data_IF_440746798765
#
_entry.id   IF_440746798765
#
_cell.length_a   1.000
_cell.length_b   1.000
_cell.length_c   1.000
_cell.angle_alpha   90.00
_cell.angle_beta   90.00
_cell.angle_gamma   90.00
#
_symmetry.space_group_name_H-M   'P 1'
#
loop_
_entity.id
_entity.type
_entity.pdbx_description
1 polymer ?
#
# COMPACT_ATOMS: atom_id res chain seq x y z
N UNK A 1 46.65 -13.58 -46.79
CA UNK A 1 45.63 -13.51 -46.04
C UNK A 1 44.00 -14.30 -46.58
N UNK A 2 43.92 -15.32 -46.53
CA UNK A 2 42.48 -15.42 -47.33
C UNK A 2 41.19 -14.75 -46.31
N UNK A 3 40.20 -13.97 -46.74
CA UNK A 3 38.93 -13.25 -46.04
C UNK A 3 37.98 -14.15 -45.98
N UNK A 4 38.11 -14.56 -44.63
CA UNK A 4 36.47 -15.53 -44.81
C UNK A 4 35.62 -14.83 -45.00
N UNK A 5 34.68 -15.26 -45.78
CA UNK A 5 33.35 -15.06 -46.04
C UNK A 5 32.24 -15.83 -44.76
N UNK A 6 31.24 -14.83 -44.26
CA UNK A 6 30.20 -15.32 -43.93
C UNK A 6 29.41 -16.63 -44.29
N UNK A 7 29.60 -17.58 -42.89
CA UNK A 7 28.41 -19.18 -43.28
C UNK A 7 27.38 -18.82 -43.85
N UNK A 8 26.62 -19.29 -44.82
CA UNK A 8 25.25 -19.66 -44.94
C UNK A 8 24.25 -19.92 -44.14
N UNK A 9 23.37 -19.14 -43.60
CA UNK A 9 22.38 -18.83 -42.61
C UNK A 9 21.18 -19.48 -43.49
N UNK A 10 20.25 -20.70 -42.80
CA UNK A 10 19.48 -21.50 -43.00
C UNK A 10 17.87 -21.03 -42.28
N UNK A 11 16.91 -20.36 -42.89
CA UNK A 11 15.61 -20.09 -41.62
C UNK A 11 15.47 -21.34 -40.92
N UNK A 12 15.03 -21.84 -39.83
CA UNK A 12 14.81 -22.67 -39.21
C UNK A 12 13.08 -22.92 -39.85
N UNK A 13 12.62 -24.48 -39.88
CA UNK A 13 11.26 -24.39 -40.44
C UNK A 13 10.36 -23.80 -38.97
N UNK A 14 9.20 -23.32 -39.70
CA UNK A 14 8.07 -22.85 -38.83
C UNK A 14 7.46 -23.73 -38.29
N UNK A 15 7.66 -24.37 -36.82
CA UNK A 15 7.06 -25.02 -36.45
C UNK A 15 5.52 -24.63 -35.47
N UNK A 16 4.80 -25.14 -35.69
CA UNK A 16 3.53 -25.24 -34.92
C UNK A 16 3.36 -23.62 -34.13
N UNK A 17 2.70 -22.47 -34.16
CA UNK A 17 2.33 -21.45 -33.40
C UNK A 17 2.29 -21.91 -32.23
N UNK A 18 3.11 -20.53 -31.42
CA UNK A 18 3.29 -20.52 -29.39
C UNK A 18 2.36 -20.79 -29.25
N UNK A 19 2.21 -21.33 -28.14
CA UNK A 19 1.03 -21.49 -26.89
C UNK A 19 1.40 -21.08 -25.64
N UNK A 20 0.48 -19.88 -25.55
CA UNK A 20 0.35 -19.25 -24.18
C UNK A 20 0.21 -20.35 -23.21
N UNK A 21 1.78 -19.77 -22.04
CA UNK A 21 1.49 -20.63 -20.51
C UNK A 21 1.57 -19.89 -19.87
N UNK A 22 0.72 -19.73 -18.61
CA UNK A 22 0.33 -19.13 -17.21
C UNK A 22 1.16 -19.91 -16.53
N UNK A 23 1.40 -18.85 -15.66
CA UNK A 23 1.62 -19.67 -14.10
C UNK A 23 0.20 -19.97 -13.59
N UNK A 24 0.07 -20.90 -12.61
CA UNK A 24 -1.19 -20.73 -11.91
C UNK A 24 -0.80 -21.11 -11.04
N UNK A 25 -1.39 -19.82 -9.42
CA UNK A 25 -0.76 -20.08 -8.22
C UNK A 25 -1.78 -21.11 -8.00
N UNK A 26 -2.97 -21.50 -8.18
CA UNK A 26 -3.94 -22.11 -7.42
C UNK A 26 -3.06 -23.46 -7.83
N UNK A 27 -2.34 -24.02 -8.93
CA UNK A 27 -1.85 -25.83 -9.55
C UNK A 27 -0.45 -25.61 -9.21
N UNK A 28 -0.18 -24.12 -9.17
CA UNK A 28 1.34 -24.12 -8.66
C UNK A 28 2.30 -24.29 -9.93
N UNK A 29 1.83 -24.43 -11.63
CA UNK A 29 2.19 -25.08 -12.42
C UNK A 29 2.31 -24.16 -14.19
N UNK A 30 2.49 -24.16 -14.54
CA UNK A 30 2.55 -23.37 -15.94
C UNK A 30 1.52 -24.48 -17.13
N UNK A 31 0.34 -23.59 -17.19
CA UNK A 31 -0.68 -24.02 -17.73
C UNK A 31 -0.97 -23.40 -19.06
N UNK A 32 -1.58 -24.22 -19.92
CA UNK A 32 -2.00 -23.65 -21.08
C UNK A 32 -3.11 -22.74 -20.83
N UNK A 33 -2.99 -21.34 -21.46
CA UNK A 33 -3.49 -20.00 -21.17
C UNK A 33 -5.19 -20.18 -22.19
N UNK A 34 -6.59 -20.77 -21.47
CA UNK A 34 -7.63 -20.99 -22.56
C UNK A 34 -8.74 -20.15 -21.71
N UNK A 35 -8.87 -19.16 -22.57
CA UNK A 35 -10.15 -17.99 -22.38
C UNK A 35 -11.79 -18.61 -22.13
N UNK A 36 -12.51 -18.05 -21.37
CA UNK A 36 -13.94 -18.40 -20.99
C UNK A 36 -14.76 -17.63 -22.27
N UNK A 37 -14.36 -17.05 -23.23
CA UNK A 37 -15.02 -16.63 -24.68
C UNK A 37 -13.99 -16.50 -25.60
N UNK A 38 -13.48 -17.47 -26.29
CA UNK A 38 -12.77 -17.29 -27.62
C UNK A 38 -11.21 -16.49 -27.50
N UNK A 39 -11.49 -15.42 -27.95
CA UNK A 39 -9.99 -14.42 -27.65
C UNK A 39 -10.14 -13.69 -26.72
N UNK A 40 -11.51 -13.57 -26.02
CA UNK A 40 -11.94 -12.24 -25.04
C UNK A 40 -11.10 -13.17 -23.63
N UNK A 41 -10.66 -11.94 -23.32
CA UNK A 41 -9.86 -11.88 -21.68
C UNK A 41 -10.47 -11.07 -21.07
N UNK A 42 -11.13 -11.59 -19.84
CA UNK A 42 -11.99 -10.38 -19.09
C UNK A 42 -10.40 -10.76 -17.98
N UNK A 43 -9.51 -9.28 -17.34
CA UNK A 43 -8.59 -9.56 -16.23
C UNK A 43 -8.89 -8.19 -15.31
N UNK A 44 -8.67 -8.61 -14.30
CA UNK A 44 -8.39 -7.66 -13.11
C UNK A 44 -7.17 -7.77 -12.13
N UNK A 45 -6.72 -6.69 -12.08
CA UNK A 45 -5.66 -6.75 -11.32
C UNK A 45 -5.85 -5.60 -9.87
N UNK A 46 -5.25 -5.98 -8.86
CA UNK A 46 -5.28 -5.29 -7.22
C UNK A 46 -4.53 -3.79 -8.06
N UNK A 47 -5.00 -2.49 -7.55
CA UNK A 47 -4.61 -1.36 -7.66
C UNK A 47 -4.08 -0.90 -6.05
N UNK A 48 -3.66 0.54 -6.45
CA UNK A 48 -2.52 0.94 -4.66
C UNK A 48 -3.75 1.09 -4.16
N UNK A 49 -3.13 1.33 -2.96
CA UNK A 49 -3.87 2.30 -1.45
C UNK A 49 -3.22 3.74 -1.06
N UNK A 50 -3.70 4.25 -1.95
CA UNK A 50 -3.57 6.01 -2.24
C UNK A 50 -3.81 6.62 -0.89
N UNK A 51 -2.64 6.11 0.24
CA UNK A 51 -1.86 6.57 1.22
C UNK A 51 -0.71 7.40 1.02
N UNK A 52 0.54 7.16 0.27
CA UNK A 52 1.40 7.53 0.44
C UNK A 52 2.30 7.38 -1.16
N UNK A 53 3.59 8.18 -1.24
CA UNK A 53 3.90 8.05 -2.57
C UNK A 53 4.52 6.08 -3.05
N UNK A 54 4.37 6.10 -4.57
CA UNK A 54 4.39 4.93 -5.19
C UNK A 54 6.08 4.42 -4.70
N UNK A 55 6.66 3.11 -4.65
CA UNK A 55 7.57 2.67 -4.72
C UNK A 55 7.72 1.82 -5.81
N UNK A 56 9.31 1.81 -5.53
CA UNK A 56 9.84 1.12 -6.78
C UNK A 56 9.25 -0.80 -6.96
N UNK A 57 8.36 -1.38 -5.82
CA UNK A 57 7.81 -2.22 -5.47
C UNK A 57 6.37 -2.41 -6.32
N UNK A 58 6.10 -1.13 -6.67
CA UNK A 58 4.71 -1.15 -6.88
C UNK A 58 4.77 -0.62 -8.88
N UNK A 59 6.07 0.00 -9.23
CA UNK A 59 6.73 0.24 -10.53
C UNK A 59 7.02 -0.96 -11.13
N UNK A 60 7.75 -1.89 -10.29
CA UNK A 60 7.51 -3.07 -10.73
C UNK A 60 6.24 -4.31 -11.08
N UNK A 61 5.76 -4.26 -10.38
CA UNK A 61 4.43 -4.82 -10.20
C UNK A 61 3.59 -4.41 -11.56
N UNK A 62 3.76 -3.25 -11.55
CA UNK A 62 2.27 -2.74 -12.92
C UNK A 62 3.41 -2.60 -14.45
N UNK A 63 5.01 -2.05 -14.25
CA UNK A 63 5.22 -2.70 -15.32
C UNK A 63 5.04 -4.13 -15.77
N UNK A 64 5.63 -5.24 -14.97
CA UNK A 64 5.20 -6.29 -15.19
C UNK A 64 3.67 -6.68 -16.04
N UNK A 65 2.69 -6.23 -15.29
CA UNK A 65 1.27 -6.55 -15.63
C UNK A 65 1.28 -5.54 -17.53
N UNK A 66 1.62 -4.88 -17.37
CA UNK A 66 1.85 -3.83 -18.55
C UNK A 66 2.35 -4.93 -19.82
N UNK A 67 3.51 -5.60 -19.25
CA UNK A 67 4.19 -5.77 -20.63
C UNK A 67 3.55 -7.35 -20.57
N UNK A 68 2.84 -8.05 -19.70
CA UNK A 68 1.75 -9.17 -20.01
C UNK A 68 0.69 -8.86 -21.06
N UNK A 69 -0.06 -7.47 -20.11
CA UNK A 69 -1.17 -6.98 -21.24
C UNK A 69 -0.81 -7.00 -23.11
N UNK A 70 0.56 -6.49 -22.95
CA UNK A 70 1.04 -5.98 -24.68
C UNK A 70 1.42 -7.17 -24.79
N UNK A 71 1.89 -8.66 -24.30
CA UNK A 71 2.15 -9.74 -24.96
C UNK A 71 0.76 -10.93 -25.15
N UNK A 72 0.24 -10.45 -24.61
CA UNK A 72 -1.31 -10.89 -25.06
C UNK A 72 -1.91 -10.43 -26.06
N UNK A 73 -1.91 -9.02 -26.31
CA UNK A 73 -2.74 -8.35 -27.03
C UNK A 73 -2.05 -8.45 -28.56
N UNK A 74 -0.54 -8.26 -28.53
CA UNK A 74 -0.22 -7.48 -29.92
C UNK A 74 0.88 -8.96 -30.07
N UNK A 75 1.25 -9.72 -29.47
CA UNK A 75 1.73 -10.93 -29.82
C UNK A 75 0.82 -12.89 -30.11
N UNK A 76 -0.20 -12.50 -29.03
CA UNK A 76 -1.04 -13.65 -29.12
C UNK A 76 -2.39 -13.57 -30.11
N UNK A 77 -2.60 -12.00 -30.10
CA UNK A 77 -3.73 -11.25 -30.54
C UNK A 77 -5.33 -11.60 -29.86
N UNK A 78 -5.29 -11.70 -28.26
CA UNK A 78 -6.33 -11.73 -27.31
C UNK A 78 -7.20 -9.84 -27.42
N UNK A 79 -8.00 -10.41 -26.90
CA UNK A 79 -8.82 -8.77 -26.52
C UNK A 79 -9.10 -8.67 -25.12
N UNK A 80 -8.33 -8.14 -24.98
CA UNK A 80 -8.09 -7.73 -23.32
C UNK A 80 -8.88 -6.79 -22.82
N UNK A 81 -9.89 -7.12 -21.63
CA UNK A 81 -10.75 -5.85 -21.13
C UNK A 81 -10.35 -5.83 -19.32
N UNK A 82 -9.62 -4.56 -19.34
CA UNK A 82 -8.56 -4.71 -17.98
C UNK A 82 -9.24 -3.85 -17.12
N UNK A 83 -9.68 -4.58 -15.94
CA UNK A 83 -9.87 -3.72 -15.01
C UNK A 83 -9.02 -3.79 -13.29
N UNK A 84 -8.88 -2.27 -12.90
CA UNK A 84 -8.18 -2.17 -11.75
C UNK A 84 -8.94 -1.27 -10.83
N UNK A 85 -8.36 -1.13 -9.38
CA UNK A 85 -9.11 -1.08 -8.49
C UNK A 85 -7.92 0.53 -8.11
N UNK A 86 -9.01 1.23 -7.35
CA UNK A 86 -7.82 2.10 -6.59
C UNK A 86 -8.61 2.33 -4.98
N UNK A 87 -7.90 1.67 -4.05
CA UNK A 87 -7.88 1.20 -2.54
C UNK A 87 -8.18 2.90 -1.85
N UNK A 88 -9.03 3.99 -2.14
CA UNK A 88 -8.85 5.11 -1.57
C UNK A 88 -9.91 5.34 -0.50
N UNK A 89 -9.91 4.37 0.46
CA UNK A 89 -10.73 3.81 1.87
C UNK A 89 -10.12 2.85 2.55
N UNK A 90 -9.02 3.41 3.67
CA UNK A 90 -8.44 1.74 4.39
C UNK A 90 -8.00 3.31 5.52
N UNK A 91 -7.31 2.14 6.68
CA UNK A 91 -7.23 2.50 8.10
C UNK A 91 -6.01 3.47 8.05
N UNK A 92 -4.80 2.76 6.81
CA UNK A 92 -3.94 3.84 6.64
C UNK A 92 -3.90 5.18 5.97
N UNK A 93 -5.13 5.30 5.33
CA UNK A 93 -5.57 6.44 4.72
C UNK A 93 -6.48 7.32 5.44
N UNK A 94 -6.91 6.97 6.71
CA UNK A 94 -7.96 7.51 7.90
C UNK A 94 -6.48 8.00 8.80
N UNK A 95 -5.43 7.81 9.02
CA UNK A 95 -4.37 7.56 9.89
C UNK A 95 -3.56 8.72 9.17
N UNK A 96 -3.32 8.42 8.29
CA UNK A 96 -2.46 9.17 7.77
C UNK A 96 -2.62 11.13 7.18
N UNK A 97 -4.06 11.10 6.85
CA UNK A 97 -4.58 12.27 7.06
C UNK A 97 -4.75 13.01 7.78
N UNK A 98 -5.37 12.35 8.82
CA UNK A 98 -5.32 13.17 10.37
C UNK A 98 -4.28 13.38 10.98
N UNK A 99 -3.24 12.22 10.48
CA UNK A 99 -1.61 13.10 11.10
C UNK A 99 -1.15 14.09 10.42
N UNK A 100 -1.66 14.30 8.59
CA UNK A 100 -0.61 15.19 7.86
C UNK A 100 -1.17 16.42 8.61
N UNK A 101 -2.74 16.42 8.70
CA UNK A 101 -3.54 17.48 8.94
C UNK A 101 -3.39 17.94 10.21
N UNK A 102 -3.13 16.98 11.46
CA UNK A 102 -2.66 17.50 12.66
C UNK A 102 -1.28 18.10 12.61
N UNK A 103 -0.51 17.90 11.70
CA UNK A 103 0.80 17.93 11.96
C UNK A 103 1.16 19.38 11.22
N UNK A 104 0.65 19.73 10.34
CA UNK A 104 0.31 21.16 9.33
C UNK A 104 -0.03 22.31 10.24
N UNK A 105 -1.38 21.49 11.02
CA UNK A 105 -1.94 22.67 12.26
C UNK A 105 -1.02 22.97 13.00
N UNK A 106 -0.35 22.02 13.70
CA UNK A 106 1.05 22.81 14.68
C UNK A 106 1.92 23.54 14.26
N UNK A 107 2.41 23.01 12.64
CA UNK A 107 3.32 24.34 12.64
C UNK A 107 2.51 25.51 12.68
N UNK A 108 1.17 25.49 11.44
CA UNK A 108 0.59 26.79 11.38
C UNK A 108 0.58 28.03 12.94
N UNK A 109 0.29 26.67 13.89
CA UNK A 109 0.32 27.77 15.46
C UNK A 109 1.92 28.34 15.82
N UNK A 110 2.34 28.07 15.31
CA UNK A 110 3.71 28.74 15.73
C UNK A 110 4.15 28.31 17.27
N UNK A 111 3.52 27.35 17.97
CA UNK A 111 4.24 27.33 18.89
C UNK A 111 5.24 27.96 19.73
N UNK A 112 5.46 28.16 21.05
CA UNK A 112 6.82 28.78 22.00
C UNK A 112 7.79 27.63 21.38
N UNK A 113 9.31 27.87 21.70
CA UNK A 113 9.96 26.82 21.92
C UNK A 113 10.05 25.95 22.89
N UNK A 114 9.68 26.67 24.30
CA UNK A 114 9.75 25.67 25.01
C UNK A 114 8.45 24.68 25.03
N UNK A 115 7.27 25.17 24.58
CA UNK A 115 6.62 24.19 24.02
C UNK A 115 6.59 22.87 23.03
N UNK A 116 8.03 22.82 22.17
CA UNK A 116 8.13 22.56 21.31
C UNK A 116 9.42 21.56 21.81
N UNK A 117 9.66 21.82 23.01
CA UNK A 117 11.00 21.11 23.85
C UNK A 117 9.87 20.61 24.92
N UNK A 118 8.95 20.68 25.64
CA UNK A 118 7.83 19.90 26.35
C UNK A 118 7.62 18.85 25.17
N UNK A 119 7.01 18.99 24.16
CA UNK A 119 6.21 18.42 23.24
C UNK A 119 7.69 17.00 22.88
N UNK A 120 9.01 17.30 22.54
CA UNK A 120 9.83 16.41 22.00
C UNK A 120 10.39 15.66 23.33
N UNK A 121 10.21 16.14 24.09
CA UNK A 121 10.65 14.93 25.33
C UNK A 121 9.42 13.69 25.70
N UNK A 122 8.22 14.38 25.60
CA UNK A 122 7.16 13.33 25.55
C UNK A 122 6.75 12.23 24.45
N UNK A 123 7.86 13.24 23.21
CA UNK A 123 7.41 11.70 22.22
C UNK A 123 8.50 10.98 22.21
N UNK A 124 10.11 11.61 22.64
CA UNK A 124 10.99 10.57 22.95
C UNK A 124 10.65 9.38 23.94
N UNK A 125 9.90 9.37 25.31
CA UNK A 125 9.58 8.58 26.04
C UNK A 125 8.06 8.05 25.38
N UNK A 126 7.46 7.66 24.86
CA UNK A 126 6.58 6.91 24.00
C UNK A 126 7.16 6.51 22.67
N UNK A 127 8.62 7.13 22.33
CA UNK A 127 9.35 6.15 21.23
C UNK A 127 9.87 4.74 22.30
N UNK A 128 10.79 5.49 23.17
CA UNK A 128 11.44 4.85 24.20
C UNK A 128 10.64 3.28 25.18
N UNK A 129 9.60 3.49 24.93
CA UNK A 129 8.47 2.66 25.43
C UNK A 129 8.15 1.98 24.14
N UNK A 130 7.97 2.36 23.39
CA UNK A 130 7.73 1.20 22.06
C UNK A 130 8.91 0.42 21.70
N UNK A 131 10.06 1.06 21.92
CA UNK A 131 11.32 0.24 21.43
C UNK A 131 11.37 -0.87 22.66
N UNK A 132 10.90 -0.46 23.80
CA UNK A 132 11.58 -1.80 24.82
C UNK A 132 10.40 -2.83 24.30
N UNK A 133 8.73 -2.32 23.92
CA UNK A 133 7.70 -2.93 23.69
C UNK A 133 7.74 -3.82 22.43
N UNK A 134 8.64 -3.48 21.31
CA UNK A 134 8.60 -4.53 19.89
C UNK A 134 9.78 -5.33 20.52
N UNK A 135 8.98 -6.64 19.56
CA UNK A 135 9.92 -7.58 19.80
C UNK A 135 10.36 -8.25 18.57
N UNK A 136 9.97 -7.57 17.45
CA UNK A 136 10.45 -7.81 16.21
C UNK A 136 11.94 -6.71 16.13
N UNK A 137 13.42 -7.41 15.27
CA UNK A 137 14.68 -6.61 15.50
C UNK A 137 14.29 -5.51 14.52
N UNK A 138 13.45 -5.37 13.22
CA UNK A 138 13.97 -4.46 12.54
C UNK A 138 13.45 -3.11 12.83
N UNK A 139 12.12 -3.11 13.70
CA UNK A 139 11.07 -2.42 14.32
C UNK A 139 12.28 -1.80 15.23
N UNK A 140 13.09 -2.62 16.13
CA UNK A 140 13.70 -1.93 17.13
C UNK A 140 14.45 -1.18 16.58
N UNK A 141 15.98 -1.48 15.58
CA UNK A 141 16.76 -0.70 14.72
C UNK A 141 16.22 0.62 14.24
N UNK A 142 14.40 0.29 13.60
CA UNK A 142 14.28 1.48 13.06
C UNK A 142 13.56 2.71 14.50
N UNK A 143 13.11 2.05 15.33
CA UNK A 143 13.31 3.40 16.34
C UNK A 143 13.90 3.63 17.00
N UNK A 144 15.53 2.71 17.35
CA UNK A 144 16.66 3.63 17.66
C UNK A 144 17.37 4.37 16.91
N UNK A 145 17.09 4.10 15.65
CA UNK A 145 18.10 4.98 14.52
C UNK A 145 16.59 6.80 15.21
N UNK A 146 15.94 6.11 14.99
CA UNK A 146 14.61 7.34 14.92
C UNK A 146 15.22 8.20 16.58
N UNK A 147 14.86 7.62 17.59
CA UNK A 147 15.32 8.30 18.59
C UNK A 147 16.76 8.97 19.07
N UNK A 148 17.63 8.01 18.07
CA UNK A 148 19.30 8.67 17.89
C UNK A 148 19.03 9.95 17.44
N UNK A 149 18.00 9.90 16.21
CA UNK A 149 17.99 11.40 15.51
C UNK A 149 17.23 12.47 16.08
N UNK A 150 16.18 12.07 16.89
CA UNK A 150 15.26 13.16 17.40
C UNK A 150 16.56 13.57 18.78
N UNK A 151 17.00 13.04 19.16
CA UNK A 151 18.29 13.47 20.19
C UNK A 151 18.89 14.39 19.88
N UNK A 152 19.66 14.01 18.90
CA UNK A 152 20.42 14.78 18.56
C UNK A 152 19.99 16.29 17.87
N UNK A 153 18.89 16.08 17.23
CA UNK A 153 18.30 17.52 16.86
C UNK A 153 17.69 18.28 18.01
N UNK A 154 17.11 17.85 19.07
CA UNK A 154 16.88 18.26 20.28
C UNK A 154 17.92 18.72 21.56
N UNK A 155 19.46 18.38 21.14
CA UNK A 155 20.37 18.93 21.89
C UNK A 155 20.65 20.14 20.97
N UNK A 156 20.71 20.47 19.23
CA UNK A 156 21.33 20.84 18.93
C UNK A 156 20.06 22.62 18.72
N UNK A 157 18.66 22.21 19.10
CA UNK A 157 17.59 23.27 19.11
C UNK A 157 18.38 23.70 20.99
N UNK A 158 18.54 22.72 21.73
CA UNK A 158 18.64 23.95 23.50
C UNK A 158 20.27 24.35 23.13
N UNK A 159 21.16 23.50 22.87
CA UNK A 159 22.33 24.57 22.40
C UNK A 159 22.11 25.96 21.41
N UNK A 160 21.35 25.63 20.74
CA UNK A 160 20.96 26.85 19.49
C UNK A 160 20.24 28.26 20.35
N UNK A 161 19.23 27.79 21.44
CA UNK A 161 18.64 28.76 22.20
C UNK A 161 19.91 29.01 23.88
N UNK A 162 20.66 28.35 24.27
CA UNK A 162 21.22 28.91 24.54
C UNK A 162 22.47 29.81 24.32
N UNK A 163 22.76 29.68 22.87
CA UNK A 163 23.97 31.19 22.03
C UNK A 163 23.24 32.36 21.75
N UNK A 164 21.44 32.14 21.75
CA UNK A 164 20.77 33.66 21.32
C UNK A 164 20.82 33.89 20.35
N UNK A 165 21.56 33.21 19.36
CA UNK A 165 21.53 33.53 17.93
C UNK A 165 20.23 33.38 17.25
N UNK A 166 18.75 34.19 16.83
CA UNK A 166 17.63 33.79 16.28
C UNK A 166 17.64 32.64 14.99
N UNK A 167 18.98 33.45 14.13
CA UNK A 167 19.46 32.62 13.05
C UNK A 167 19.57 30.78 13.08
N UNK A 168 20.05 30.99 14.13
CA UNK A 168 20.12 29.47 14.17
C UNK A 168 19.68 28.87 15.23
N UNK A 169 18.66 29.19 15.75
CA UNK A 169 17.49 28.96 16.71
C UNK A 169 16.34 28.65 15.41
N UNK A 170 15.82 29.75 14.42
CA UNK A 170 15.06 28.98 13.48
C UNK A 170 15.43 28.01 12.63
N UNK A 171 16.63 28.01 12.27
CA UNK A 171 17.49 26.18 11.34
C UNK A 171 17.22 25.25 12.47
N UNK A 172 17.60 25.21 13.67
CA UNK A 172 17.71 24.47 14.55
C UNK A 172 16.19 23.78 14.77
N UNK A 173 15.36 24.68 15.03
CA UNK A 173 13.87 24.21 15.16
C UNK A 173 12.84 23.70 13.51
N UNK A 174 13.35 24.29 12.82
CA UNK A 174 13.23 23.23 10.94
C UNK A 174 13.48 22.21 10.76
N UNK A 175 15.54 22.24 11.48
CA UNK A 175 15.68 20.51 11.40
C UNK A 175 15.25 19.40 12.03
N UNK A 176 14.57 20.16 13.37
CA UNK A 176 13.74 19.30 14.48
C UNK A 176 12.37 19.11 13.84
N UNK A 177 11.84 19.45 13.37
CA UNK A 177 10.40 19.37 12.57
C UNK A 177 10.78 18.78 11.41
N UNK A 178 11.27 18.98 10.89
CA UNK A 178 11.79 17.68 9.81
C UNK A 178 12.21 16.09 10.44
N UNK A 179 13.28 16.21 11.00
CA UNK A 179 13.47 14.73 11.62
C UNK A 179 12.32 14.10 12.80
N UNK A 180 11.55 14.90 13.04
CA UNK A 180 10.43 15.05 14.15
C UNK A 180 8.67 14.73 13.18
N UNK A 181 9.00 14.89 12.19
CA UNK A 181 7.64 14.93 11.28
C UNK A 181 6.42 13.55 11.67
N UNK A 182 7.20 12.28 11.22
CA UNK A 182 6.57 10.93 11.92
C UNK A 182 6.12 11.36 12.98
N UNK A 183 6.94 10.74 14.51
CA UNK A 183 7.01 10.72 15.15
C UNK A 183 6.01 11.54 16.33
N UNK A 184 6.19 13.27 15.69
CA UNK A 184 5.11 14.34 16.09
C UNK A 184 3.67 13.73 15.46
N UNK A 185 3.31 13.39 14.71
CA UNK A 185 2.07 13.44 13.75
C UNK A 185 1.72 12.19 14.42
N UNK A 186 2.43 11.09 14.82
CA UNK A 186 1.80 9.80 15.99
C UNK A 186 1.01 10.49 17.18
N UNK A 187 2.49 11.36 17.69
CA UNK A 187 1.97 11.66 19.01
C UNK A 187 0.90 12.85 18.95
N UNK A 188 0.73 13.58 18.23
CA UNK A 188 -0.38 14.36 17.94
C UNK A 188 -1.85 13.89 17.61
N UNK A 189 -1.35 12.64 16.60
CA UNK A 189 -2.79 12.06 16.37
C UNK A 189 -3.29 11.33 17.77
N UNK A 190 -2.16 10.75 18.71
CA UNK A 190 -2.81 9.56 19.81
C UNK A 190 -3.43 10.86 20.54
N UNK A 191 -3.53 11.86 20.47
CA UNK A 191 -3.85 13.14 21.37
C UNK A 191 -5.12 13.57 20.99
N UNK A 192 -5.10 14.30 19.72
CA UNK A 192 -5.63 15.29 18.74
C UNK A 192 -6.62 14.28 18.15
N UNK A 193 -5.99 13.13 17.32
CA UNK A 193 -7.33 12.60 16.30
C UNK A 193 -8.44 12.10 16.50
N UNK A 194 -9.14 12.52 17.81
CA UNK A 194 -10.63 12.29 17.98
C UNK A 194 -11.45 13.80 17.62
N UNK A 195 -10.43 14.96 17.31
CA UNK A 195 -11.10 16.21 17.10
C UNK A 195 -10.77 16.46 15.45
N UNK A 196 -10.58 15.66 14.99
CA UNK A 196 -10.73 15.51 13.21
C UNK A 196 -11.77 14.86 12.83
N UNK A 197 -12.83 15.55 12.30
CA UNK A 197 -14.21 14.96 11.86
C UNK A 197 -14.38 15.92 10.12
N UNK A 198 -13.72 16.25 9.71
CA UNK A 198 -13.91 16.85 8.80
C UNK A 198 -13.67 16.01 7.41
N UNK A 199 -14.57 15.55 6.55
CA UNK A 199 -14.56 14.01 5.58
C UNK A 199 -13.71 14.73 5.14
N UNK A 200 -13.84 15.79 4.53
CA UNK A 200 -12.51 15.94 2.97
C UNK A 200 -11.52 15.92 3.77
N UNK A 201 -10.54 16.09 4.72
CA UNK A 201 -9.33 15.39 4.84
C UNK A 201 -9.06 13.97 4.67
N UNK A 202 -9.91 13.36 4.55
CA UNK A 202 -10.08 11.56 4.60
C UNK A 202 -10.16 11.57 2.77
N UNK A 203 -10.85 12.72 2.23
CA UNK A 203 -10.69 12.35 0.83
C UNK A 203 -9.64 13.08 -0.30
N UNK A 204 -8.88 14.12 0.69
CA UNK A 204 -7.91 15.05 -0.29
C UNK A 204 -7.01 13.90 -0.48
N UNK A 205 -6.45 13.64 0.92
CA UNK A 205 -5.07 12.78 0.85
C UNK A 205 -4.82 11.87 -0.45
N UNK A 206 -6.16 10.44 -0.52
CA UNK A 206 -6.17 9.55 -1.31
C UNK A 206 -6.26 10.27 -2.91
N UNK A 207 -6.69 11.32 -3.27
CA UNK A 207 -6.81 12.01 -4.32
C UNK A 207 -5.48 12.33 -4.96
N UNK A 208 -4.90 13.23 -3.99
CA UNK A 208 -3.61 13.70 -4.18
C UNK A 208 -2.78 12.65 -4.97
N UNK A 209 -2.57 11.61 -3.88
CA UNK A 209 -1.86 10.45 -4.08
C UNK A 209 -2.17 9.40 -5.60
N UNK A 210 -3.25 9.68 -5.76
CA UNK A 210 -4.09 9.00 -7.30
C UNK A 210 -3.51 9.60 -8.12
N UNK A 211 -3.18 11.19 -8.08
CA UNK A 211 -2.98 12.05 -9.36
C UNK A 211 -1.66 11.65 -9.82
N UNK A 212 -1.00 11.52 -8.45
CA UNK A 212 0.49 11.24 -8.52
C UNK A 212 1.13 9.57 -9.06
N UNK A 213 0.39 8.78 -8.78
CA UNK A 213 0.32 7.51 -8.93
C UNK A 213 0.08 7.23 -10.92
N UNK A 214 -1.01 7.68 -11.12
CA UNK A 214 -1.29 8.02 -12.21
C UNK A 214 0.17 9.03 -12.93
N UNK A 215 0.44 10.23 -12.76
CA UNK A 215 1.57 10.98 -13.19
C UNK A 215 3.20 9.34 -13.12
N UNK A 216 2.85 8.83 -12.63
CA UNK A 216 4.18 7.61 -12.23
C UNK A 216 3.77 6.97 -13.40
N UNK A 217 2.85 6.43 -13.36
CA UNK A 217 2.15 4.90 -14.30
C UNK A 217 2.86 5.91 -15.76
N UNK A 218 2.19 6.87 -16.04
CA UNK A 218 2.42 7.69 -17.47
C UNK A 218 3.84 7.73 -17.68
N UNK A 219 4.42 8.37 -16.64
CA UNK A 219 5.97 8.10 -17.06
C UNK A 219 6.61 6.91 -17.35
N UNK A 220 6.34 5.96 -17.14
CA UNK A 220 6.63 4.50 -17.05
C UNK A 220 6.16 4.15 -18.08
N UNK A 221 5.14 4.80 -18.66
CA UNK A 221 4.72 4.31 -20.54
C UNK A 221 4.06 3.08 -19.74
N UNK A 222 3.25 2.72 -19.29
CA UNK A 222 1.92 1.80 -18.53
C UNK A 222 1.01 1.92 -19.17
N UNK A 223 0.11 1.27 -20.04
CA UNK A 223 -1.01 1.79 -20.19
C UNK A 223 -2.16 1.45 -19.43
N UNK A 224 -3.14 2.89 -19.30
CA UNK A 224 -4.32 2.80 -18.15
C UNK A 224 -4.92 1.69 -18.61
N UNK A 225 -5.45 0.88 -17.21
CA UNK A 225 -6.55 -0.26 -17.33
C UNK A 225 -8.13 0.67 -18.20
N UNK A 226 -8.53 -0.74 -18.92
CA UNK A 226 -10.00 0.05 -19.37
C UNK A 226 -10.93 0.43 -18.32
N UNK A 227 -11.37 -0.06 -17.25
CA UNK A 227 -12.16 0.29 -16.37
C UNK A 227 -11.08 0.94 -15.09
N UNK A 228 -11.73 1.67 -14.24
CA UNK A 228 -10.97 2.27 -13.27
C UNK A 228 -12.23 2.41 -11.98
N UNK A 229 -12.16 1.74 -10.72
CA UNK A 229 -12.90 1.49 -9.89
C UNK A 229 -12.35 2.16 -8.62
N UNK A 230 -12.99 2.76 -7.89
CA UNK A 230 -12.41 3.23 -6.08
C UNK A 230 -13.59 2.84 -5.43
N UNK A 231 -12.87 2.57 -4.22
CA UNK A 231 -13.94 1.82 -3.37
C UNK A 231 -14.98 2.66 -2.83
N UNK A 232 -14.23 3.87 -2.47
CA UNK A 232 -15.52 5.22 -2.15
C UNK A 232 -16.88 4.85 -3.22
N UNK A 233 -16.75 4.47 -4.85
CA UNK A 233 -17.65 5.43 -5.48
C UNK A 233 -18.49 3.48 -5.80
N UNK A 234 -17.94 2.48 -4.82
CA UNK A 234 -19.20 1.23 -5.27
C UNK A 234 -19.07 0.65 -3.88
N UNK A 235 -19.42 1.17 -2.83
CA UNK A 235 -19.95 1.54 -1.09
C UNK A 235 -21.41 1.03 -1.14
N UNK A 236 -22.65 1.48 -1.94
CA UNK A 236 -23.65 0.57 -2.22
C UNK A 236 -23.85 -0.83 -2.62
N UNK A 237 -22.90 -1.17 -3.81
CA UNK A 237 -22.69 -2.42 -4.29
C UNK A 237 -22.20 -3.53 -3.17
N UNK A 238 -21.06 -3.08 -2.40
CA UNK A 238 -20.21 -3.55 -1.19
C UNK A 238 -21.21 -3.92 0.03
N UNK A 239 -21.88 -2.80 0.23
CA UNK A 239 -22.98 -3.28 1.24
C UNK A 239 -24.22 -4.45 1.03
N UNK A 240 -24.49 -4.21 -0.68
CA UNK A 240 -25.82 -5.35 -0.96
C UNK A 240 -24.92 -6.73 -1.42
N UNK A 241 -23.34 -6.54 -1.65
CA UNK A 241 -22.70 -8.23 -1.60
C UNK A 241 -22.97 -8.58 0.21
N UNK A 242 -22.34 -7.81 0.97
CA UNK A 242 -22.17 -8.20 2.27
C UNK A 242 -23.65 -8.69 2.62
N UNK A 243 -24.75 -7.65 2.61
CA UNK A 243 -25.96 -8.45 2.96
C UNK A 243 -26.58 -9.88 2.08
N UNK A 244 -26.15 -10.27 1.05
CA UNK A 244 -26.16 -11.22 0.53
C UNK A 244 -25.14 -12.63 1.25
N UNK A 245 -24.19 -12.05 1.35
CA UNK A 245 -23.17 -13.29 2.60
C UNK A 245 -23.80 -13.56 3.71
N UNK A 246 -24.33 -12.66 4.07
CA UNK A 246 -25.30 -12.52 5.29
C UNK A 246 -26.57 -13.34 5.66
N UNK A 247 -27.19 -13.06 4.38
CA UNK A 247 -28.17 -13.48 3.84
C UNK A 247 -28.78 -15.29 3.77
N UNK A 248 -27.74 -15.59 2.73
CA UNK A 248 -27.10 -17.21 2.48
C UNK A 248 -26.16 -17.64 4.12
N UNK A 249 -26.07 -17.04 5.08
CA UNK A 249 -25.38 -18.05 6.82
C UNK A 249 -24.35 -17.87 6.42
N UNK A 250 -23.57 -16.76 5.35
CA UNK A 250 -22.04 -16.85 5.55
C UNK A 250 -21.24 -15.89 5.76
N UNK A 251 -22.14 -15.25 6.64
CA UNK A 251 -21.96 -13.91 7.43
C UNK A 251 -22.59 -13.36 8.64
N UNK A 252 -21.59 -12.59 9.96
CA UNK A 252 -22.52 -12.60 11.08
C UNK A 252 -22.29 -11.38 11.73
N UNK A 253 -23.03 -10.55 12.77
CA UNK A 253 -22.98 -9.37 13.20
C UNK A 253 -21.80 -9.61 14.46
N UNK A 254 -21.10 -8.59 15.14
CA UNK A 254 -20.60 -8.62 16.47
C UNK A 254 -19.55 -7.41 16.37
N UNK A 255 -20.08 -6.94 17.80
CA UNK A 255 -19.52 -5.85 18.06
C UNK A 255 -19.38 -4.36 17.11
N UNK A 256 -20.62 -4.49 16.29
CA UNK A 256 -21.41 -3.93 15.03
C UNK A 256 -20.41 -3.89 14.37
N UNK A 257 -19.45 -4.57 13.42
CA UNK A 257 -19.09 -5.00 12.30
C UNK A 257 -19.45 -6.14 11.62
N UNK A 258 -19.07 -6.86 10.27
CA UNK A 258 -19.74 -7.96 10.23
C UNK A 258 -18.37 -8.74 9.47
N UNK A 259 -18.48 -10.19 9.79
CA UNK A 259 -17.42 -11.03 9.94
C UNK A 259 -18.10 -12.17 8.91
N UNK A 260 -17.04 -12.52 8.24
CA UNK A 260 -16.92 -13.80 7.42
C UNK A 260 -17.32 -14.80 8.18
N UNK A 261 -17.80 -16.02 7.78
CA UNK A 261 -18.03 -17.23 9.06
C UNK A 261 -16.80 -18.02 7.87
N UNK A 262 -15.32 -18.24 8.00
CA UNK A 262 -14.66 -19.40 7.57
C UNK A 262 -15.35 -20.49 8.12
N UNK A 263 -15.26 -20.72 9.11
CA UNK A 263 -15.55 -22.06 9.48
C UNK A 263 -16.72 -22.81 9.01
N UNK A 264 -18.08 -22.34 8.98
CA UNK A 264 -19.20 -22.10 8.25
C UNK A 264 -19.02 -22.58 6.82
N UNK A 265 -18.10 -21.44 6.25
CA UNK A 265 -18.03 -21.41 4.72
C UNK A 265 -17.36 -23.01 4.23
N UNK A 266 -16.26 -23.20 4.73
CA UNK A 266 -15.54 -24.60 4.78
C UNK A 266 -15.87 -26.24 5.01
N UNK A 267 -16.67 -25.90 5.55
CA UNK A 267 -17.86 -27.30 5.73
C UNK A 267 -18.93 -27.36 4.87
N UNK A 268 -19.54 -25.92 3.68
CA UNK A 268 -19.83 -26.43 2.84
C UNK A 268 -19.61 -27.22 1.53
N UNK A 269 -20.31 -27.77 0.77
CA UNK A 269 -19.60 -29.19 -0.20
C UNK A 269 -19.08 -27.49 -1.44
N UNK A 270 -17.91 -28.52 -1.42
CA UNK A 270 -17.19 -27.67 -2.78
C UNK A 270 -16.64 -26.27 -2.44
N UNK A 271 -16.54 -26.04 -1.08
CA UNK A 271 -16.24 -24.92 -0.95
C UNK A 271 -14.73 -24.74 0.56
N UNK A 272 -13.75 -24.73 0.26
CA UNK A 272 -12.41 -24.53 0.73
C UNK A 272 -11.56 -23.25 1.05
N UNK A 273 -11.86 -23.29 2.28
CA UNK A 273 -10.91 -21.55 2.76
C UNK A 273 -9.63 -21.86 2.45
N UNK A 274 -8.70 -20.73 2.30
CA UNK A 274 -6.77 -21.03 2.01
C UNK A 274 -6.97 -21.78 0.87
N UNK A 275 -7.56 -22.22 -0.08
CA UNK A 275 -7.28 -22.92 -1.33
C UNK A 275 -5.92 -22.43 -1.89
N UNK A 276 -5.59 -20.94 -2.48
CA UNK A 276 -4.11 -20.63 -2.72
C UNK A 276 -2.73 -20.78 -1.91
N UNK A 277 -3.45 -20.89 -0.81
CA UNK A 277 -1.93 -20.54 0.51
C UNK A 277 -2.33 -21.71 1.00
N UNK A 278 -2.78 -23.19 0.83
CA UNK A 278 -2.91 -24.47 1.77
C UNK A 278 -2.32 -24.40 3.32
N UNK A 279 -1.10 -24.43 3.32
CA UNK A 279 -0.18 -24.35 3.88
C UNK A 279 -0.64 -23.78 5.12
N UNK A 280 -1.04 -22.64 4.99
CA UNK A 280 -1.39 -21.38 6.23
C UNK A 280 -2.93 -21.51 6.84
N UNK A 281 -3.70 -23.10 6.53
CA UNK A 281 -5.05 -23.43 6.98
C UNK A 281 -4.66 -23.82 8.66
N UNK A 282 -5.44 -23.27 9.49
CA UNK A 282 -5.49 -23.71 10.88
C UNK A 282 -4.09 -22.71 11.64
N UNK A 283 -3.28 -22.14 10.54
CA UNK A 283 -2.90 -21.07 11.39
C UNK A 283 -2.98 -19.58 12.19
N UNK A 284 -3.78 -19.52 13.28
CA UNK A 284 -4.38 -18.83 14.24
C UNK A 284 -3.52 -17.63 14.45
N UNK A 285 -2.58 -17.74 14.00
CA UNK A 285 -1.52 -16.07 14.28
C UNK A 285 -1.64 -15.61 12.67
N UNK A 286 -1.76 -15.92 11.71
CA UNK A 286 -1.51 -15.20 10.43
C UNK A 286 -3.30 -14.29 10.59
N UNK A 287 -4.26 -15.11 11.12
CA UNK A 287 -5.60 -14.94 10.74
C UNK A 287 -6.03 -13.52 11.53
N UNK A 288 -5.23 -13.29 12.99
CA UNK A 288 -5.50 -12.06 13.52
C UNK A 288 -4.61 -10.85 13.32
N UNK A 289 -3.89 -11.06 12.14
CA UNK A 289 -2.96 -9.69 11.82
C UNK A 289 -3.71 -8.95 10.71
N UNK A 290 -5.00 -9.53 10.36
CA UNK A 290 -5.87 -9.03 9.56
C UNK A 290 -5.28 -9.11 8.05
N UNK A 291 -4.20 -9.96 7.47
CA UNK A 291 -3.91 -10.64 6.40
C UNK A 291 -4.95 -11.29 5.88
N UNK A 292 -5.58 -10.87 5.00
CA UNK A 292 -6.39 -11.90 4.36
C UNK A 292 -5.17 -12.41 3.51
N UNK A 293 -5.22 -13.91 3.48
CA UNK A 293 -4.43 -14.47 2.27
C UNK A 293 -5.17 -14.76 1.54
#
# INVERSE_FOLDING_TARGET
MSKRVQPFWTPHERTEDPVLKLYNSLTRQKEVFIPLNGKKVTWYSCGPTVYDASHMGHARSYITFDILRRVLTDYFGYDVFYVMNITDIDDKIIKRARQNYLFEKYLDENHALDVILSDSKQIMVKLSSKLSSSNDPDKKQMYEKLLCRLTTTVENLEKSIKSGDNSQIEKAQKEFLVASKDPLSDWLDSKLGHTVTDNAIFSDLPRHWEEEFHHDMENLNIVKPDVLTRVSEYIPEIISYIEKIIDNGMGYVANGSVYFDVANFDKQDKHYYAKLVPEAYGDTNTLQEGKAI
#
